data_IF_172148296296
#
_entry.id   IF_172148296296
#
_cell.length_a   1.000
_cell.length_b   1.000
_cell.length_c   1.000
_cell.angle_alpha   90.00
_cell.angle_beta   90.00
_cell.angle_gamma   90.00
#
_symmetry.space_group_name_H-M   'P 1'
#
loop_
_entity.id
_entity.type
_entity.pdbx_description
1 polymer ?
#
# COMPACT_ATOMS: atom_id res chain seq x y z
N UNK A 1 35.69 47.21 -6.40
CA UNK A 1 35.11 47.41 -5.21
C UNK A 1 34.50 46.68 -4.36
N UNK A 2 35.14 46.67 -2.78
CA UNK A 2 35.47 45.69 -2.00
C UNK A 2 34.50 45.77 -1.33
N UNK A 3 33.33 45.15 -1.09
CA UNK A 3 32.39 45.24 0.32
C UNK A 3 32.24 44.09 0.93
N UNK A 4 33.41 43.43 1.65
CA UNK A 4 33.22 42.89 2.63
C UNK A 4 32.31 43.04 3.77
N UNK A 5 30.87 41.87 3.36
CA UNK A 5 29.72 41.36 4.35
C UNK A 5 30.40 41.35 5.49
N UNK A 6 30.67 41.75 6.49
CA UNK A 6 30.73 41.11 8.08
C UNK A 6 29.28 40.33 8.21
N UNK A 7 29.61 38.58 8.23
CA UNK A 7 28.23 38.14 9.11
C UNK A 7 28.67 38.63 10.41
N UNK A 8 27.71 38.47 10.88
CA UNK A 8 27.11 38.84 12.45
C UNK A 8 26.84 37.15 12.69
N UNK A 9 27.85 36.76 13.49
CA UNK A 9 28.06 35.08 13.53
C UNK A 9 27.77 35.37 15.36
N UNK A 10 26.29 35.97 15.35
CA UNK A 10 25.82 35.67 17.05
C UNK A 10 24.30 34.70 16.97
N UNK A 11 24.88 33.38 15.86
CA UNK A 11 24.30 32.31 16.58
C UNK A 11 24.81 31.99 17.97
N UNK A 12 24.28 32.26 19.39
CA UNK A 12 24.47 31.84 20.29
C UNK A 12 24.01 29.85 20.73
N UNK A 13 24.91 29.38 20.14
CA UNK A 13 24.60 27.94 19.97
C UNK A 13 24.32 27.34 21.13
N UNK A 14 22.77 27.79 21.76
CA UNK A 14 23.22 27.15 23.14
C UNK A 14 23.18 25.46 22.85
N UNK A 15 24.20 24.71 23.48
CA UNK A 15 25.05 23.49 23.93
C UNK A 15 23.59 22.87 24.70
N UNK A 16 23.10 21.42 23.97
CA UNK A 16 22.24 21.20 24.33
C UNK A 16 22.17 20.50 25.93
N UNK A 17 21.29 21.20 26.85
CA UNK A 17 21.39 20.61 28.27
C UNK A 17 21.37 19.09 28.16
N UNK A 18 22.02 18.77 29.18
CA UNK A 18 22.17 17.05 29.10
C UNK A 18 21.86 16.75 31.00
N UNK A 19 21.16 15.58 30.95
CA UNK A 19 20.80 14.83 32.02
C UNK A 19 21.99 13.66 32.06
N UNK A 20 22.25 13.17 33.49
CA UNK A 20 22.58 11.81 33.80
C UNK A 20 21.24 10.86 34.12
N UNK A 21 21.40 10.30 33.02
CA UNK A 21 20.85 8.38 33.46
C UNK A 21 21.34 7.13 34.15
N UNK A 22 20.77 6.78 33.99
CA UNK A 22 21.67 5.39 35.11
C UNK A 22 20.84 3.81 34.38
N UNK A 23 22.08 3.07 34.02
CA UNK A 23 20.83 1.44 33.36
C UNK A 23 22.11 0.29 34.02
N UNK A 24 21.81 -0.96 33.72
CA UNK A 24 23.00 -1.98 34.51
C UNK A 24 24.17 -1.70 33.84
N UNK A 25 24.51 -0.94 32.66
CA UNK A 25 25.53 -0.99 32.03
C UNK A 25 26.32 0.45 32.79
N UNK A 26 26.09 1.25 33.78
CA UNK A 26 26.63 2.38 33.39
C UNK A 26 25.73 4.03 33.70
N UNK A 27 26.35 4.95 33.39
CA UNK A 27 25.81 5.88 33.44
C UNK A 27 25.98 6.60 31.73
N UNK A 28 24.49 7.32 31.61
CA UNK A 28 24.63 7.31 30.10
C UNK A 28 24.13 8.96 30.20
N UNK A 29 24.44 10.03 28.63
CA UNK A 29 24.13 11.13 29.17
C UNK A 29 22.63 11.61 27.90
N UNK A 30 21.91 11.73 28.36
CA UNK A 30 20.11 11.97 27.61
C UNK A 30 19.99 13.38 27.86
N UNK A 31 19.26 13.79 26.28
CA UNK A 31 19.19 14.93 26.38
C UNK A 31 18.28 15.46 27.35
N UNK A 32 18.22 16.57 27.79
CA UNK A 32 17.61 16.95 29.17
C UNK A 32 15.85 17.31 28.94
N UNK A 33 15.69 17.47 28.09
CA UNK A 33 14.23 17.23 27.36
C UNK A 33 13.56 16.46 27.06
N UNK A 34 14.32 15.35 26.87
CA UNK A 34 13.97 14.08 26.17
C UNK A 34 13.26 13.23 27.42
N UNK A 35 11.99 12.78 26.53
CA UNK A 35 10.98 11.75 27.92
C UNK A 35 11.36 10.26 27.91
N UNK A 36 12.38 9.94 26.74
CA UNK A 36 13.55 8.38 27.06
C UNK A 36 14.49 8.77 28.14
N UNK A 37 14.72 7.05 28.61
CA UNK A 37 15.88 7.45 28.93
C UNK A 37 17.39 6.58 29.04
N UNK A 38 17.97 6.19 29.78
CA UNK A 38 19.38 5.45 29.78
C UNK A 38 19.72 4.33 27.92
N UNK A 39 18.03 3.72 28.14
CA UNK A 39 18.46 2.15 27.21
C UNK A 39 17.82 2.91 26.16
N UNK A 40 16.91 3.85 25.78
CA UNK A 40 16.52 4.49 24.56
C UNK A 40 17.46 5.33 23.87
N UNK A 41 18.94 6.36 24.73
CA UNK A 41 19.79 7.03 24.14
C UNK A 41 21.01 5.90 23.78
N UNK A 42 21.19 5.05 24.21
CA UNK A 42 22.46 3.45 24.15
C UNK A 42 21.90 3.33 22.89
N UNK A 43 20.61 2.83 22.29
CA UNK A 43 20.10 2.47 20.78
C UNK A 43 20.72 3.41 20.15
N UNK A 44 20.13 5.00 20.80
CA UNK A 44 20.13 6.54 19.12
C UNK A 44 21.78 6.20 19.03
N UNK A 45 22.99 5.82 19.98
CA UNK A 45 23.96 5.51 20.17
C UNK A 45 24.77 4.64 19.28
N UNK A 46 24.21 3.76 18.91
CA UNK A 46 24.28 2.09 18.82
C UNK A 46 23.60 2.23 17.31
N UNK A 47 22.63 2.70 16.93
CA UNK A 47 21.94 2.74 15.50
C UNK A 47 21.99 3.76 14.25
N UNK A 48 23.00 4.42 14.25
CA UNK A 48 22.71 5.60 13.56
C UNK A 48 22.58 5.75 12.11
N UNK A 49 21.83 5.01 11.60
CA UNK A 49 21.79 3.82 10.28
C UNK A 49 21.31 4.97 8.93
N UNK A 50 20.12 4.54 9.50
CA UNK A 50 19.14 5.47 8.54
C UNK A 50 18.12 6.60 8.57
N UNK A 51 18.38 7.12 10.06
CA UNK A 51 17.78 8.56 10.36
C UNK A 51 16.42 8.67 10.30
N UNK A 52 15.62 7.29 10.22
CA UNK A 52 14.32 7.12 10.64
C UNK A 52 13.92 5.77 11.59
N UNK A 53 12.88 6.37 12.04
CA UNK A 53 12.15 5.78 13.20
C UNK A 53 11.16 4.68 13.04
N UNK A 54 10.36 4.34 13.90
CA UNK A 54 8.82 3.78 13.24
C UNK A 54 8.02 4.44 13.02
N UNK A 55 6.99 3.97 11.81
CA UNK A 55 5.81 5.17 11.61
C UNK A 55 4.91 5.27 12.92
N UNK A 56 4.54 6.70 12.73
CA UNK A 56 3.56 7.04 13.99
C UNK A 56 2.82 5.60 14.72
N UNK A 57 1.94 5.16 13.07
CA UNK A 57 0.61 4.24 13.68
C UNK A 57 1.08 3.14 14.63
N UNK A 58 2.28 2.68 14.34
CA UNK A 58 2.79 1.61 15.06
C UNK A 58 3.56 2.14 16.28
N UNK A 59 4.07 3.16 16.57
CA UNK A 59 4.19 3.85 18.12
C UNK A 59 2.38 3.81 18.42
N UNK A 60 1.79 4.26 18.13
CA UNK A 60 0.40 4.59 18.74
C UNK A 60 -0.07 2.42 18.65
N UNK A 61 0.27 2.17 17.80
CA UNK A 61 -0.23 0.85 18.59
C UNK A 61 0.49 -0.40 19.50
N UNK A 62 2.02 0.77 19.93
CA UNK A 62 2.30 -0.20 21.05
C UNK A 62 2.06 0.92 22.32
N UNK A 63 1.82 1.97 22.27
CA UNK A 63 1.13 2.55 23.05
C UNK A 63 -0.21 2.01 23.61
N UNK A 64 -0.81 1.54 22.71
CA UNK A 64 -2.39 1.08 22.84
C UNK A 64 -2.45 -0.32 23.63
N UNK A 65 -1.47 -1.07 22.84
CA UNK A 65 -0.96 -2.78 23.83
C UNK A 65 -0.59 -1.99 25.07
N UNK A 66 0.47 -1.43 25.48
CA UNK A 66 0.44 -1.13 27.43
C UNK A 66 -0.44 -0.46 27.51
N UNK A 67 -0.84 0.59 27.68
CA UNK A 67 -2.29 0.73 27.82
C UNK A 67 -3.11 -0.77 28.33
N UNK A 68 -3.55 -0.85 27.47
CA UNK A 68 -4.66 -2.54 27.40
C UNK A 68 -3.66 -3.05 28.44
N UNK A 69 -2.47 -3.51 28.44
CA UNK A 69 -1.71 -4.35 29.76
C UNK A 69 -1.77 -3.84 30.79
N UNK A 70 -1.59 -2.65 30.93
CA UNK A 70 -2.06 -1.65 32.21
C UNK A 70 -2.98 -1.77 33.14
N UNK A 71 -4.26 -1.53 32.01
CA UNK A 71 -5.52 -1.87 32.35
C UNK A 71 -5.91 -3.66 32.54
N UNK A 72 -5.39 -4.43 32.26
CA UNK A 72 -5.25 -6.23 32.34
C UNK A 72 -4.53 -6.02 33.85
N UNK A 73 -3.05 -5.49 33.86
CA UNK A 73 -2.71 -6.45 35.26
C UNK A 73 -3.02 -5.57 36.48
N UNK A 74 -3.72 -4.28 36.30
CA UNK A 74 -5.15 -4.03 37.32
C UNK A 74 -5.52 -4.47 37.54
N UNK A 75 -6.30 -5.04 36.50
CA UNK A 75 -7.80 -6.25 36.89
C UNK A 75 -7.45 -7.28 37.41
N UNK A 76 -5.64 -7.81 37.03
CA UNK A 76 -5.57 -9.13 37.31
C UNK A 76 -4.55 -8.94 38.59
N UNK A 77 -4.66 -7.92 39.40
CA UNK A 77 -3.68 -7.77 40.59
C UNK A 77 -2.34 -7.65 41.11
N UNK A 78 -1.98 -7.15 39.91
CA UNK A 78 -0.26 -7.77 39.53
C UNK A 78 0.12 -6.15 39.74
N UNK A 79 -0.84 -4.51 39.12
CA UNK A 79 -0.06 -3.35 39.48
C UNK A 79 -0.97 -2.99 40.10
N UNK A 80 -0.60 -1.91 40.91
CA UNK A 80 -0.95 -0.97 41.56
C UNK A 80 -2.57 0.17 40.96
N UNK A 81 -3.41 0.20 41.19
CA UNK A 81 -4.63 0.64 40.57
C UNK A 81 -4.12 1.99 40.17
N UNK A 82 -3.41 3.32 41.38
CA UNK A 82 -2.80 4.77 40.44
C UNK A 82 -1.71 4.52 39.79
N UNK A 83 -0.69 3.54 39.75
CA UNK A 83 0.47 3.23 38.34
C UNK A 83 -0.46 2.91 37.39
N UNK A 84 -0.89 2.08 37.24
CA UNK A 84 -2.05 1.42 36.24
C UNK A 84 -3.14 2.99 35.46
N UNK A 85 -3.71 3.39 36.61
CA UNK A 85 -4.08 4.56 35.82
C UNK A 85 -3.30 5.89 35.25
N UNK A 86 -2.29 6.22 35.97
CA UNK A 86 -0.88 7.26 35.39
C UNK A 86 -0.23 6.27 34.04
N UNK A 87 0.07 4.96 33.97
CA UNK A 87 0.43 4.70 32.49
C UNK A 87 -0.95 4.70 31.53
N UNK A 88 -2.04 4.40 31.78
CA UNK A 88 -3.01 4.31 31.06
C UNK A 88 -3.54 6.13 30.34
N UNK A 89 -3.07 6.99 31.20
CA UNK A 89 -3.20 8.48 30.98
C UNK A 89 -1.60 8.93 29.84
N UNK A 90 -0.82 8.52 29.96
CA UNK A 90 0.64 8.73 29.81
C UNK A 90 0.19 7.84 28.28
N UNK A 91 -0.08 6.78 28.32
CA UNK A 91 -0.22 6.17 26.99
C UNK A 91 -1.60 6.87 25.99
N UNK A 92 -2.35 7.42 26.10
CA UNK A 92 -3.32 8.45 25.42
C UNK A 92 -2.34 9.50 24.84
N UNK A 93 -1.94 10.29 25.87
CA UNK A 93 -1.33 10.94 25.34
C UNK A 93 -0.32 10.81 23.92
N UNK A 94 0.47 9.56 24.31
CA UNK A 94 1.06 9.21 23.20
C UNK A 94 0.32 8.55 21.96
N UNK A 95 -0.66 8.46 21.89
CA UNK A 95 -1.60 7.57 21.33
C UNK A 95 -1.92 8.81 20.37
N UNK A 96 -1.92 9.89 20.49
CA UNK A 96 -2.64 11.09 20.07
C UNK A 96 -1.18 11.89 19.14
N UNK A 97 -0.06 11.22 18.96
CA UNK A 97 0.76 11.47 18.31
C UNK A 97 2.00 12.88 18.89
N UNK A 98 1.44 13.25 20.07
CA UNK A 98 2.17 14.53 20.70
C UNK A 98 4.17 14.29 20.75
N UNK A 99 3.88 12.99 21.14
CA UNK A 99 5.64 12.60 21.48
C UNK A 99 6.27 12.02 20.51
N UNK A 100 5.62 12.00 19.64
CA UNK A 100 6.47 10.79 18.50
C UNK A 100 7.68 11.63 18.06
N UNK A 101 8.72 12.72 18.35
CA UNK A 101 9.96 13.20 18.72
C UNK A 101 10.65 12.48 19.47
N UNK A 102 9.82 11.91 20.49
CA UNK A 102 10.81 11.23 21.51
C UNK A 102 10.61 9.79 21.37
N UNK A 103 10.48 9.29 20.47
CA UNK A 103 10.78 7.97 19.50
C UNK A 103 11.97 7.94 18.55
N UNK A 104 13.33 8.18 18.93
CA UNK A 104 14.54 8.39 17.92
C UNK A 104 15.14 7.37 17.60
N UNK A 105 14.39 5.81 17.83
CA UNK A 105 15.29 4.95 17.68
C UNK A 105 14.99 4.24 16.46
N UNK A 106 16.44 3.99 15.31
CA UNK A 106 16.07 4.04 14.04
C UNK A 106 15.58 2.82 13.69
N UNK A 107 14.76 2.53 12.59
CA UNK A 107 14.20 0.87 12.31
C UNK A 107 15.06 -0.03 12.06
N UNK A 108 16.53 0.21 11.72
CA UNK A 108 18.15 -0.67 11.87
C UNK A 108 17.87 -0.59 13.01
N UNK A 109 17.76 -1.67 14.18
CA UNK A 109 18.03 -1.57 15.78
C UNK A 109 18.11 -3.02 15.98
N UNK A 110 18.16 -3.39 17.44
CA UNK A 110 17.58 -4.81 17.45
C UNK A 110 16.50 -5.68 16.83
N UNK A 111 16.83 -7.11 15.96
CA UNK A 111 15.82 -7.39 15.42
C UNK A 111 14.71 -7.90 16.21
N UNK A 112 14.48 -7.64 17.32
CA UNK A 112 13.26 -8.29 18.08
C UNK A 112 12.48 -6.86 18.21
N UNK A 113 12.53 -5.48 17.96
CA UNK A 113 12.19 -4.53 18.42
C UNK A 113 12.88 -4.15 19.94
N UNK A 114 13.33 -4.64 20.71
CA UNK A 114 13.56 -4.36 21.77
C UNK A 114 13.96 -2.91 21.89
N UNK A 115 14.93 -2.03 21.49
CA UNK A 115 15.11 -0.91 21.56
C UNK A 115 13.49 0.10 21.31
N UNK A 116 13.04 -0.21 20.64
CA UNK A 116 11.80 0.73 20.51
C UNK A 116 11.28 0.23 21.66
N UNK A 117 10.83 -1.34 22.21
CA UNK A 117 9.45 -1.33 23.28
C UNK A 117 9.63 -0.79 24.83
N UNK A 118 11.62 -0.43 24.77
CA UNK A 118 12.22 -0.06 26.00
C UNK A 118 11.83 1.61 25.75
N UNK A 119 11.93 2.09 24.58
CA UNK A 119 11.90 3.63 24.21
C UNK A 119 10.17 3.63 25.04
N UNK A 120 9.25 3.01 24.17
CA UNK A 120 7.67 3.42 24.95
C UNK A 120 8.06 3.15 26.35
N UNK A 121 8.43 1.77 26.74
CA UNK A 121 8.61 1.99 28.09
C UNK A 121 8.87 2.94 29.32
N UNK A 122 10.14 3.42 28.39
CA UNK A 122 10.85 4.65 29.09
C UNK A 122 9.95 6.15 28.80
N UNK A 123 9.62 6.33 27.68
CA UNK A 123 8.88 7.62 27.77
C UNK A 123 7.13 7.25 28.56
N UNK A 124 6.50 6.71 28.49
CA UNK A 124 5.77 6.14 29.46
C UNK A 124 5.62 6.43 30.73
N UNK A 125 6.99 5.50 31.62
CA UNK A 125 7.20 5.39 32.86
C UNK A 125 7.34 7.01 33.07
N UNK A 126 8.41 7.96 32.23
CA UNK A 126 8.76 9.15 32.60
C UNK A 126 6.79 10.26 32.28
N UNK A 127 6.30 10.31 31.90
CA UNK A 127 4.76 10.89 31.81
C UNK A 127 4.05 10.30 32.65
N UNK A 128 3.93 8.81 33.10
CA UNK A 128 3.45 8.64 34.36
C UNK A 128 3.83 9.05 35.60
N UNK A 129 5.08 9.22 36.05
CA UNK A 129 5.59 9.66 37.08
C UNK A 129 5.46 11.23 37.40
N UNK A 130 5.03 11.56 35.97
CA UNK A 130 4.87 13.25 36.19
C UNK A 130 2.92 13.07 36.43
N UNK A 131 2.41 12.37 35.88
CA UNK A 131 0.53 12.18 36.37
C UNK A 131 0.42 11.75 37.82
N UNK A 132 1.38 10.72 37.96
CA UNK A 132 1.02 10.00 39.68
C UNK A 132 2.14 11.33 40.87
N UNK A 133 2.90 11.42 40.59
CA UNK A 133 3.57 12.33 41.26
C UNK A 133 5.00 11.40 42.31
N UNK A 134 4.64 10.35 41.70
CA UNK A 134 5.61 9.29 42.50
C UNK A 134 6.63 8.44 41.13
N UNK A 135 7.54 7.68 41.55
CA UNK A 135 8.10 7.10 40.59
C UNK A 135 7.48 6.04 39.82
N UNK A 136 7.27 5.57 38.13
CA UNK A 136 7.09 4.95 37.54
C UNK A 136 7.72 4.33 37.11
N UNK A 137 8.35 2.74 36.99
CA UNK A 137 9.75 1.99 36.58
C UNK A 137 9.27 1.63 35.26
N UNK A 138 10.15 1.39 34.03
CA UNK A 138 9.52 1.07 32.74
C UNK A 138 9.64 0.05 32.84
N UNK A 139 10.18 -0.78 33.31
CA UNK A 139 10.27 -2.48 33.29
C UNK A 139 9.27 -3.17 34.45
N UNK A 140 9.66 -3.22 35.89
CA UNK A 140 8.50 -3.52 36.80
C UNK A 140 7.01 -3.24 36.64
N UNK A 141 6.51 -1.72 36.29
CA UNK A 141 5.23 -0.86 35.75
C UNK A 141 4.94 -1.12 34.67
N UNK A 142 5.48 -0.42 33.89
CA UNK A 142 4.73 -0.31 32.47
C UNK A 142 5.09 -1.81 31.73
N UNK A 143 6.06 -2.61 31.39
CA UNK A 143 6.38 -3.91 30.73
C UNK A 143 5.81 -4.87 32.00
N UNK A 144 5.19 -5.04 32.83
CA UNK A 144 4.77 -5.90 33.95
C UNK A 144 4.07 -7.06 33.02
N UNK A 145 4.23 -8.13 33.08
CA UNK A 145 3.86 -9.65 32.36
C UNK A 145 3.88 -9.69 31.16
N UNK A 146 5.16 -8.70 30.40
CA UNK A 146 5.29 -8.41 29.31
C UNK A 146 6.69 -8.75 28.66
N UNK A 147 6.85 -9.39 27.11
CA UNK A 147 8.31 -9.48 26.64
C UNK A 147 8.31 -8.20 25.16
N UNK A 148 9.54 -7.88 24.99
CA UNK A 148 9.30 -7.35 23.75
C UNK A 148 8.83 -8.35 22.55
N UNK A 149 9.54 -9.49 22.69
CA UNK A 149 9.52 -10.60 22.02
C UNK A 149 7.99 -10.74 21.65
N UNK A 150 6.83 -10.73 22.12
CA UNK A 150 5.71 -10.98 22.29
C UNK A 150 4.99 -9.26 21.89
N UNK A 151 5.18 -8.13 22.35
CA UNK A 151 4.63 -6.99 22.34
C UNK A 151 4.76 -6.42 20.94
N UNK A 152 6.08 -5.95 21.11
CA UNK A 152 6.49 -5.09 19.27
C UNK A 152 5.92 -6.14 18.11
N UNK A 153 6.26 -7.41 18.01
CA UNK A 153 5.65 -7.81 16.27
C UNK A 153 3.94 -7.44 16.83
N UNK A 154 3.55 -7.94 17.99
CA UNK A 154 1.96 -6.90 18.12
C UNK A 154 1.48 -6.07 17.43
N UNK A 155 2.24 -4.71 17.75
CA UNK A 155 2.59 -3.59 17.65
C UNK A 155 2.40 -3.35 15.84
N UNK A 156 3.24 -4.12 15.81
CA UNK A 156 3.08 -4.69 13.95
C UNK A 156 1.95 -5.04 12.81
N UNK A 157 1.26 -6.33 13.91
CA UNK A 157 0.35 -6.94 13.60
C UNK A 157 -1.24 -5.81 13.81
N UNK A 158 -1.01 -5.45 14.63
CA UNK A 158 -2.01 -3.90 14.96
C UNK A 158 -2.23 -2.86 14.11
N UNK A 159 -0.73 -2.15 14.01
CA UNK A 159 -0.97 -0.88 12.92
C UNK A 159 -0.99 -1.46 11.80
N UNK A 160 -0.47 -2.48 11.00
CA UNK A 160 -1.00 -2.87 9.70
C UNK A 160 -2.17 -3.89 9.83
N UNK A 161 -3.41 -4.36 10.29
CA UNK A 161 -4.39 -4.35 10.06
C UNK A 161 -5.30 -2.75 10.69
N UNK A 162 -4.92 -1.97 11.20
CA UNK A 162 -5.81 -0.96 10.84
C UNK A 162 -5.22 -0.48 9.95
N UNK A 163 -4.21 -0.05 9.45
CA UNK A 163 -4.22 0.22 8.06
C UNK A 163 -4.52 -0.54 7.24
N UNK A 164 -4.78 -1.39 6.90
CA UNK A 164 -5.12 -2.62 5.53
C UNK A 164 -6.93 -2.10 5.99
N UNK A 165 -7.75 -1.87 6.80
CA UNK A 165 -8.87 -2.23 7.07
C UNK A 165 -9.25 -0.42 7.18
N UNK A 166 -8.63 0.44 7.82
CA UNK A 166 -9.11 2.12 7.63
C UNK A 166 -8.63 2.93 6.35
N UNK A 167 -7.66 2.68 5.89
CA UNK A 167 -7.16 3.26 4.91
C UNK A 167 -6.63 2.94 3.41
N UNK A 168 -6.52 1.91 3.09
CA UNK A 168 -5.92 0.81 2.36
C UNK A 168 -7.35 0.35 1.57
N UNK A 169 -8.29 -0.49 1.88
CA UNK A 169 -9.57 -0.59 1.52
C UNK A 169 -10.10 -0.21 0.81
N UNK A 170 -10.74 1.03 1.67
CA UNK A 170 -11.45 2.46 1.05
C UNK A 170 -10.86 2.95 0.17
N UNK A 171 -8.99 3.36 0.04
CA UNK A 171 -9.16 4.34 -1.21
C UNK A 171 -8.82 3.11 -2.51
N UNK A 172 -8.78 1.85 -2.72
CA UNK A 172 -8.70 0.86 -3.36
C UNK A 172 -10.17 1.13 -3.96
N UNK A 173 -11.59 0.87 -2.56
CA UNK A 173 -13.03 0.85 -3.29
C UNK A 173 -13.21 2.13 -3.89
N UNK A 174 -12.76 3.59 -3.48
CA UNK A 174 -13.04 4.58 -4.06
C UNK A 174 -12.33 4.39 -5.72
N UNK A 175 -11.58 4.16 -5.70
CA UNK A 175 -10.82 3.85 -7.17
C UNK A 175 -11.37 2.59 -8.35
N UNK A 176 -11.97 1.43 -7.24
CA UNK A 176 -12.61 0.73 -8.12
C UNK A 176 -14.31 1.17 -8.62
N UNK A 177 -14.34 1.84 -8.05
CA UNK A 177 -15.65 2.46 -8.57
C UNK A 177 -15.56 3.55 -9.35
N UNK A 178 -14.73 4.65 -9.47
CA UNK A 178 -14.51 5.64 -10.56
C UNK A 178 -13.96 4.40 -11.37
N UNK A 179 -13.39 3.68 -11.88
CA UNK A 179 -12.88 2.94 -12.79
C UNK A 179 -14.33 2.04 -13.34
N UNK A 180 -15.41 2.01 -12.83
CA UNK A 180 -16.64 1.33 -12.42
C UNK A 180 -17.69 2.40 -13.42
N UNK A 181 -17.71 3.24 -13.12
CA UNK A 181 -17.99 4.85 -13.85
C UNK A 181 -18.01 5.01 -15.21
N UNK A 182 -16.69 5.04 -15.13
CA UNK A 182 -16.17 5.01 -16.62
C UNK A 182 -16.38 3.66 -17.49
N UNK A 183 -16.65 2.53 -16.92
CA UNK A 183 -16.45 1.61 -17.88
C UNK A 183 -18.26 1.48 -17.87
N UNK A 184 -19.40 2.00 -17.31
CA UNK A 184 -20.58 2.44 -17.49
C UNK A 184 -20.42 3.59 -18.67
N UNK A 185 -19.95 4.92 -18.30
CA UNK A 185 -20.07 5.82 -19.29
C UNK A 185 -19.38 5.05 -20.85
N UNK A 186 -18.81 4.36 -20.95
CA UNK A 186 -18.07 3.62 -22.10
C UNK A 186 -18.41 2.27 -22.42
N UNK A 187 -19.55 1.89 -22.17
CA UNK A 187 -20.24 0.93 -22.56
C UNK A 187 -20.39 0.25 -24.10
N UNK A 188 -20.40 1.79 -24.85
CA UNK A 188 -20.44 1.33 -26.38
C UNK A 188 -19.53 2.34 -26.88
N UNK A 189 -18.54 2.45 -26.14
CA UNK A 189 -17.14 3.39 -26.83
C UNK A 189 -16.23 2.59 -27.13
N UNK A 190 -16.33 2.12 -28.90
CA UNK A 190 -16.03 0.76 -29.96
C UNK A 190 -14.42 1.29 -29.70
N UNK A 191 -13.31 1.07 -29.42
CA UNK A 191 -11.91 0.85 -29.90
C UNK A 191 -11.32 -0.63 -30.36
N UNK A 192 -10.51 -0.31 -31.25
CA UNK A 192 -9.42 -1.26 -31.39
C UNK A 192 -8.91 -1.86 -30.11
N UNK A 193 -8.85 -3.48 -30.20
CA UNK A 193 -8.21 -4.39 -29.72
C UNK A 193 -7.17 -4.38 -29.87
N UNK A 194 -6.48 -4.68 -28.84
CA UNK A 194 -4.45 -4.98 -29.57
C UNK A 194 -4.19 -6.29 -28.06
N UNK A 195 -3.27 -7.02 -28.94
CA UNK A 195 -2.98 -8.35 -28.57
C UNK A 195 -1.34 -8.10 -28.57
N UNK A 196 -0.21 -8.36 -27.72
CA UNK A 196 0.95 -8.09 -28.52
C UNK A 196 1.64 -6.54 -28.79
N UNK A 197 0.86 -5.30 -28.54
CA UNK A 197 0.32 -4.33 -28.98
C UNK A 197 0.24 -4.40 -30.49
N UNK A 198 -0.83 -5.45 -31.22
CA UNK A 198 -0.69 -5.40 -32.67
C UNK A 198 -2.32 -5.78 -32.33
N UNK A 199 -2.81 -5.25 -33.79
CA UNK A 199 -4.05 -4.63 -33.47
C UNK A 199 -5.04 -6.23 -33.73
N UNK A 200 -6.31 -6.26 -32.83
CA UNK A 200 -7.08 -7.16 -32.83
C UNK A 200 -8.20 -6.94 -33.00
N UNK A 201 -8.98 -7.84 -32.98
CA UNK A 201 -10.70 -7.69 -32.65
C UNK A 201 -11.38 -6.01 -32.12
N UNK A 202 -12.21 -5.80 -32.04
CA UNK A 202 -12.80 -4.66 -31.22
C UNK A 202 -13.32 -4.97 -30.14
N UNK A 203 -13.31 -3.65 -28.87
CA UNK A 203 -13.49 -4.26 -27.79
C UNK A 203 -14.11 -2.50 -27.44
N UNK A 204 -15.17 -2.48 -26.29
CA UNK A 204 -15.28 -1.14 -26.49
C UNK A 204 -14.35 -0.30 -24.66
N UNK A 205 -14.05 0.85 -24.91
CA UNK A 205 -13.06 1.42 -23.23
C UNK A 205 -14.15 0.70 -22.15
N UNK A 206 -15.41 0.99 -22.39
CA UNK A 206 -15.70 0.36 -21.27
C UNK A 206 -16.13 -1.31 -20.76
N UNK A 207 -15.42 -2.02 -21.62
CA UNK A 207 -15.14 -3.20 -21.52
C UNK A 207 -13.76 -3.25 -20.65
N UNK A 208 -13.00 -2.52 -20.95
CA UNK A 208 -11.34 -2.61 -20.73
C UNK A 208 -11.39 -1.87 -19.07
N UNK A 209 -12.29 -1.17 -18.70
CA UNK A 209 -12.44 0.04 -17.83
C UNK A 209 -12.62 -1.14 -16.96
N UNK A 210 -14.20 -1.61 -16.98
CA UNK A 210 -14.68 -2.60 -16.12
C UNK A 210 -13.54 -3.67 -15.69
N UNK A 211 -12.94 -4.28 -16.71
CA UNK A 211 -11.15 -5.12 -16.46
C UNK A 211 -10.38 -4.67 -15.43
N UNK A 212 -10.46 -2.84 -15.25
CA UNK A 212 -9.31 -2.33 -14.27
C UNK A 212 -10.12 -2.29 -13.06
N UNK A 213 -11.50 -2.15 -12.76
CA UNK A 213 -12.34 -2.11 -11.49
C UNK A 213 -11.90 -3.35 -11.09
N UNK A 214 -12.43 -4.42 -11.78
CA UNK A 214 -12.35 -5.90 -11.56
C UNK A 214 -10.87 -6.70 -10.68
N UNK A 215 -9.68 -6.01 -11.49
CA UNK A 215 -8.47 -6.24 -10.77
C UNK A 215 -8.63 -5.49 -9.50
N UNK A 216 -8.89 -4.52 -9.24
CA UNK A 216 -9.04 -3.60 -8.02
C UNK A 216 -10.08 -4.18 -7.31
N UNK A 217 -11.51 -4.99 -7.43
CA UNK A 217 -11.77 -5.26 -6.22
C UNK A 217 -10.96 -6.97 -6.13
N UNK A 218 -10.63 -7.57 -7.22
CA UNK A 218 -9.60 -9.11 -6.46
C UNK A 218 -8.57 -8.24 -5.55
N UNK A 219 -8.23 -7.15 -5.63
CA UNK A 219 -7.18 -6.56 -4.87
C UNK A 219 -7.85 -6.55 -3.33
N UNK A 220 -9.13 -6.15 -3.40
CA UNK A 220 -9.75 -6.05 -1.76
C UNK A 220 -9.86 -7.16 -0.96
N UNK A 221 -10.70 -8.36 -2.24
CA UNK A 221 -10.84 -9.84 -1.97
C UNK A 221 -9.42 -10.63 -1.30
N UNK A 222 -8.20 -9.76 -2.01
CA UNK A 222 -7.11 -10.69 -1.60
C UNK A 222 -6.53 -9.98 0.02
N UNK A 223 -7.04 -8.73 0.14
CA UNK A 223 -6.16 -8.05 1.79
C UNK A 223 -7.58 -8.70 2.51
N UNK A 224 -8.92 -8.61 2.18
CA UNK A 224 -9.29 -9.22 3.14
C UNK A 224 -9.44 -10.48 3.37
N UNK A 225 -9.31 -11.27 2.33
CA UNK A 225 -8.51 -13.30 2.81
C UNK A 225 -7.48 -13.06 3.60
N UNK A 226 -6.49 -11.87 3.81
CA UNK A 226 -5.28 -12.25 4.63
C UNK A 226 -5.26 -11.77 5.90
N UNK A 227 -6.45 -10.61 6.41
CA UNK A 227 -6.90 -10.38 7.74
C UNK A 227 -7.05 -10.80 8.74
N UNK A 228 -7.55 -12.46 8.75
CA UNK A 228 -7.37 -13.29 9.90
C UNK A 228 -6.28 -13.60 9.86
N UNK A 229 -5.27 -13.77 9.84
CA UNK A 229 -4.01 -14.23 9.87
C UNK A 229 -3.04 -12.71 10.43
N UNK A 230 -3.28 -11.83 9.73
CA UNK A 230 -2.80 -10.45 10.20
C UNK A 230 -3.41 -9.96 11.73
N UNK A 231 -4.50 -10.34 11.62
CA UNK A 231 -4.98 -9.89 13.08
C UNK A 231 -4.87 -10.78 14.29
N UNK A 232 -4.32 -11.54 14.12
CA UNK A 232 -3.61 -13.36 14.99
C UNK A 232 -2.26 -12.90 15.78
N UNK A 233 -2.30 -12.31 16.37
CA UNK A 233 -1.49 -12.09 17.53
C UNK A 233 -0.63 -12.76 18.85
N UNK A 234 0.91 -12.55 18.30
CA UNK A 234 1.36 -13.33 19.41
C UNK A 234 1.61 -13.32 21.24
N UNK A 235 0.45 -11.93 21.64
CA UNK A 235 1.09 -11.17 23.05
C UNK A 235 0.37 -12.19 23.90
N UNK A 236 1.32 -12.36 24.72
CA UNK A 236 1.08 -13.05 25.92
C UNK A 236 2.01 -14.16 26.02
N UNK A 237 2.73 -14.73 24.80
CA UNK A 237 4.08 -15.57 24.99
C UNK A 237 5.00 -14.86 25.28
N UNK A 238 5.30 -13.93 25.79
CA UNK A 238 6.70 -13.33 26.22
C UNK A 238 7.48 -13.72 25.39
N UNK A 239 8.75 -14.75 26.25
CA UNK A 239 10.00 -14.68 26.06
C UNK A 239 10.18 -15.48 24.71
N UNK A 240 9.46 -16.68 25.02
CA UNK A 240 9.69 -18.13 23.75
C UNK A 240 8.48 -18.67 23.30
N UNK A 241 6.83 -17.51 24.17
CA UNK A 241 5.49 -18.72 23.22
C UNK A 241 5.26 -19.33 24.71
N UNK A 242 5.93 -19.31 25.79
CA UNK A 242 5.54 -20.41 27.16
C UNK A 242 4.44 -19.21 28.18
N UNK A 243 4.50 -18.34 27.93
CA UNK A 243 3.77 -16.90 28.63
C UNK A 243 4.54 -16.87 30.22
N UNK A 244 5.80 -16.99 30.33
CA UNK A 244 6.43 -17.11 31.55
C UNK A 244 6.26 -15.59 32.05
N UNK A 245 6.15 -15.61 33.34
CA UNK A 245 5.77 -14.25 34.16
C UNK A 245 4.56 -13.83 33.95
N UNK A 246 3.41 -14.22 33.00
CA UNK A 246 2.24 -13.67 32.85
C UNK A 246 1.23 -14.17 34.57
N UNK A 247 0.41 -13.52 34.57
CA UNK A 247 -0.77 -14.11 35.46
C UNK A 247 -1.91 -14.83 34.75
N UNK A 248 -2.67 -15.67 35.72
CA UNK A 248 -3.41 -16.41 34.41
C UNK A 248 -4.91 -15.73 33.95
N UNK A 249 -5.06 -16.04 32.56
CA UNK A 249 -5.63 -14.59 31.71
C UNK A 249 -5.38 -13.28 31.49
N UNK A 250 -4.18 -12.92 31.39
CA UNK A 250 -4.03 -12.07 30.86
C UNK A 250 -3.36 -11.78 29.54
N UNK A 251 -3.32 -13.25 28.84
CA UNK A 251 -3.15 -12.78 26.88
C UNK A 251 -4.72 -12.63 26.83
N UNK A 252 -5.98 -13.10 27.33
CA UNK A 252 -7.07 -13.26 26.97
C UNK A 252 -7.72 -12.01 26.89
N UNK A 253 -7.49 -11.10 28.15
CA UNK A 253 -7.54 -9.84 28.88
C UNK A 253 -7.36 -8.65 28.27
N UNK A 254 -5.90 -8.79 27.81
CA UNK A 254 -5.21 -7.74 26.95
C UNK A 254 -5.74 -7.59 26.10
N UNK A 255 -5.61 -9.06 25.02
CA UNK A 255 -6.03 -8.66 23.62
C UNK A 255 -7.62 -8.34 23.41
N UNK A 256 -8.83 -8.37 24.69
CA UNK A 256 -9.80 -8.05 24.25
C UNK A 256 -10.19 -6.72 24.53
N UNK A 257 -9.21 -6.30 25.31
CA UNK A 257 -9.28 -4.58 25.57
C UNK A 257 -8.80 -3.84 24.57
N UNK A 258 -7.65 -4.38 23.80
CA UNK A 258 -6.89 -3.95 22.50
C UNK A 258 -8.28 -4.30 21.43
N UNK A 259 -8.59 -5.39 21.65
CA UNK A 259 -9.51 -5.07 20.36
C UNK A 259 -11.10 -4.55 20.82
N UNK A 260 -11.50 -4.06 21.34
CA UNK A 260 -12.66 -3.25 22.02
C UNK A 260 -12.24 -1.77 22.07
N UNK A 261 -10.88 -1.21 22.66
CA UNK A 261 -10.38 0.11 22.22
C UNK A 261 -10.39 0.42 20.41
N UNK A 262 -9.70 -0.48 19.67
CA UNK A 262 -9.72 0.14 18.52
C UNK A 262 -10.43 -0.55 17.33
N UNK A 263 -11.64 -0.96 17.95
CA UNK A 263 -12.33 -2.33 17.25
C UNK A 263 -11.89 -2.93 15.97
N UNK A 264 -10.76 -3.62 15.76
CA UNK A 264 -10.27 -3.86 14.72
C UNK A 264 -10.25 -5.95 15.61
N UNK A 265 -10.38 -6.90 14.19
CA UNK A 265 -10.82 -8.26 14.95
C UNK A 265 -9.74 -8.81 15.19
N UNK A 266 -8.70 -8.10 16.22
CA UNK A 266 -7.38 -8.34 17.05
C UNK A 266 -7.61 -9.64 17.60
N UNK A 267 -6.72 -11.07 17.59
CA UNK A 267 -7.49 -12.25 18.29
C UNK A 267 -6.17 -12.38 18.82
N UNK A 268 -6.00 -13.79 20.13
CA UNK A 268 -4.91 -14.41 20.61
C UNK A 268 -4.68 -15.30 19.23
N UNK A 269 -3.38 -15.59 19.31
CA UNK A 269 -2.63 -16.74 18.05
C UNK A 269 -2.82 -17.88 18.89
N UNK A 270 -3.36 -18.68 18.04
CA UNK A 270 -3.59 -19.74 18.68
C UNK A 270 -2.46 -21.23 18.82
N UNK A 271 -1.63 -20.59 18.65
CA UNK A 271 -0.39 -21.13 18.79
C UNK A 271 1.12 -19.76 18.68
N UNK A 272 1.43 -19.59 20.10
CA UNK A 272 2.18 -18.74 20.32
C UNK A 272 3.88 -18.68 20.26
N UNK A 273 4.36 -20.30 19.70
CA UNK A 273 5.47 -20.55 19.41
C UNK A 273 5.61 -20.33 17.72
N UNK A 274 4.64 -20.93 17.43
CA UNK A 274 4.21 -20.42 15.75
C UNK A 274 4.72 -18.66 15.94
N UNK A 275 3.63 -18.18 16.10
CA UNK A 275 3.52 -16.75 16.49
C UNK A 275 4.46 -15.78 16.61
N UNK A 276 5.95 -16.41 17.38
CA UNK A 276 6.79 -15.36 17.40
C UNK A 276 8.06 -16.02 16.76
N UNK A 277 8.22 -17.09 16.25
CA UNK A 277 9.23 -17.77 15.36
C UNK A 277 8.78 -17.01 13.80
N UNK A 278 7.94 -16.92 13.30
CA UNK A 278 7.39 -17.11 12.01
C UNK A 278 6.87 -15.94 11.84
N UNK A 279 6.26 -15.37 10.89
CA UNK A 279 5.87 -13.78 10.28
C UNK A 279 4.87 -14.31 8.93
N UNK A 280 4.51 -15.04 8.67
CA UNK A 280 3.73 -15.67 7.77
C UNK A 280 2.39 -14.51 7.51
N UNK A 281 1.82 -14.76 8.45
CA UNK A 281 0.41 -13.73 7.80
C UNK A 281 0.92 -12.20 7.64
N UNK A 282 1.96 -11.78 8.03
CA UNK A 282 2.58 -10.59 7.32
C UNK A 282 3.48 -10.78 6.21
N UNK A 283 3.93 -11.67 5.61
CA UNK A 283 4.63 -12.01 4.54
C UNK A 283 3.11 -12.26 3.73
N UNK A 284 2.09 -12.87 3.90
CA UNK A 284 1.11 -12.98 3.17
C UNK A 284 0.02 -11.78 2.58
N UNK A 285 0.33 -10.94 3.58
CA UNK A 285 -0.57 -9.49 3.34
C UNK A 285 0.39 -8.82 2.43
N UNK A 286 1.45 -8.79 2.45
CA UNK A 286 2.96 -8.19 1.64
C UNK A 286 2.66 -8.82 -0.08
N UNK A 287 2.49 -9.82 0.00
CA UNK A 287 1.95 -10.76 -1.51
C UNK A 287 0.60 -10.51 -2.20
N UNK A 288 -0.12 -9.87 -1.03
CA UNK A 288 -1.82 -9.23 -1.38
C UNK A 288 -0.70 -8.13 -1.78
N UNK A 289 -0.20 -6.93 -1.26
CA UNK A 289 0.11 -6.09 -1.52
C UNK A 289 0.56 -5.71 -2.99
N UNK A 290 2.11 -6.50 -3.07
CA UNK A 290 2.57 -6.56 -3.92
C UNK A 290 1.88 -6.80 -4.88
N UNK A 291 0.48 -8.14 -5.57
CA UNK A 291 -0.44 -7.88 -6.35
C UNK A 291 -1.06 -6.63 -6.95
N UNK A 292 -2.07 -6.19 -5.77
CA UNK A 292 -2.32 -4.57 -6.02
C UNK A 292 -1.53 -3.91 -6.75
N UNK A 293 0.18 -4.16 -6.39
CA UNK A 293 0.88 -2.95 -7.32
C UNK A 293 1.33 -3.48 -8.56
N UNK A 294 0.88 -4.75 -8.48
CA UNK A 294 1.45 -5.27 -10.42
C UNK A 294 0.32 -4.99 -11.27
N UNK A 295 -1.17 -4.86 -10.64
CA UNK A 295 -2.32 -4.45 -11.15
C UNK A 295 -2.66 -3.16 -11.53
N UNK A 296 -2.06 -2.05 -10.62
CA UNK A 296 -1.85 -0.59 -10.57
C UNK A 296 -0.55 -0.64 -12.04
N UNK A 297 0.28 -1.33 -11.97
CA UNK A 297 1.29 -1.26 -13.23
C UNK A 297 1.09 -1.47 -14.40
N UNK A 298 -0.29 -2.81 -14.63
CA UNK A 298 -0.78 -2.66 -16.25
C UNK A 298 -1.83 -1.63 -16.29
N UNK A 299 -2.37 -1.34 -15.37
CA UNK A 299 -3.59 -0.11 -15.52
C UNK A 299 -2.78 1.27 -16.02
N UNK A 300 -2.05 1.73 -15.49
CA UNK A 300 -1.07 3.00 -15.72
C UNK A 300 -0.30 2.95 -17.02
N UNK A 301 -0.12 1.56 -16.97
CA UNK A 301 0.91 1.32 -18.30
C UNK A 301 -0.39 1.76 -19.65
N UNK A 302 -1.84 1.19 -19.58
CA UNK A 302 -2.52 1.05 -20.65
C UNK A 302 -2.89 2.53 -20.62
N UNK A 303 -2.99 3.43 -19.86
CA UNK A 303 -3.94 4.24 -19.56
C UNK A 303 -2.65 5.38 -19.83
N UNK A 304 -1.12 5.46 -19.81
CA UNK A 304 -0.15 6.27 -20.59
C UNK A 304 -0.32 5.41 -22.18
N UNK A 305 -0.44 4.39 -22.52
CA UNK A 305 -0.23 4.41 -24.41
C UNK A 305 -1.46 4.54 -24.71
N UNK A 306 -3.14 4.36 -24.51
CA UNK A 306 -4.25 5.52 -24.77
C UNK A 306 -3.91 6.98 -25.21
N UNK A 307 -3.39 7.48 -23.92
CA UNK A 307 -2.90 9.11 -23.75
C UNK A 307 -2.02 9.50 -24.55
N UNK A 308 -0.86 8.32 -24.84
CA UNK A 308 0.07 8.42 -26.05
C UNK A 308 -0.34 9.88 -26.74
N UNK A 309 0.31 10.69 -27.27
CA UNK A 309 0.52 12.07 -28.20
C UNK A 309 0.77 13.20 -28.06
N UNK A 310 -0.47 14.27 -28.35
CA UNK A 310 -1.97 13.40 -29.39
C UNK A 310 -1.67 13.40 -30.64
N UNK A 311 -1.10 13.89 -31.11
CA UNK A 311 -0.81 13.50 -33.01
C UNK A 311 0.31 12.84 -33.15
N UNK A 312 0.78 12.14 -32.71
CA UNK A 312 1.82 11.09 -32.95
C UNK A 312 1.58 9.88 -32.35
N UNK A 313 0.77 9.59 -31.64
CA UNK A 313 0.54 8.35 -30.54
C UNK A 313 -0.59 7.76 -30.63
N UNK A 314 -1.32 7.07 -29.67
CA UNK A 314 -2.90 6.42 -30.01
C UNK A 314 -3.71 7.96 -29.95
N UNK A 315 -3.68 8.41 -29.09
CA UNK A 315 -4.53 9.43 -28.80
C UNK A 315 -6.35 9.22 -28.49
N UNK A 316 -5.99 8.20 -28.14
CA UNK A 316 -7.25 7.26 -27.54
C UNK A 316 -8.16 7.80 -26.09
N UNK A 317 -7.56 8.20 -25.53
CA UNK A 317 -7.84 9.80 -24.30
C UNK A 317 -7.09 10.27 -24.27
N UNK A 318 -7.60 11.18 -23.39
CA UNK A 318 -7.35 12.41 -22.77
C UNK A 318 -6.79 12.59 -21.72
N UNK A 319 -5.71 12.85 -20.89
CA UNK A 319 -5.75 12.85 -19.50
C UNK A 319 -5.42 13.97 -18.91
N UNK A 320 -5.75 14.36 -18.00
CA UNK A 320 -6.21 15.75 -17.73
C UNK A 320 -4.50 16.68 -17.48
N UNK A 321 -4.97 17.61 -18.00
CA UNK A 321 -3.87 18.90 -17.43
C UNK A 321 -3.50 19.13 -16.21
N UNK A 322 -2.48 18.70 -16.00
CA UNK A 322 -1.83 18.97 -14.27
C UNK A 322 -1.08 20.24 -13.65
N UNK A 323 -0.05 19.61 -15.01
CA UNK A 323 1.30 20.58 -14.80
C UNK A 323 1.65 20.93 -16.08
N UNK A 324 2.72 21.73 -16.28
CA UNK A 324 3.63 21.93 -17.09
C UNK A 324 4.53 20.68 -17.38
N UNK A 325 4.30 20.08 -18.55
CA UNK A 325 5.36 18.62 -18.70
C UNK A 325 6.72 18.69 -19.31
N UNK A 326 7.10 20.25 -19.70
CA UNK A 326 8.27 20.71 -20.04
C UNK A 326 8.72 21.99 -20.14
N UNK A 327 10.37 22.05 -19.53
CA UNK A 327 11.03 23.46 -19.66
C UNK A 327 11.42 23.78 -20.86
N UNK A 328 11.34 23.33 -21.88
CA UNK A 328 11.72 23.60 -23.15
C UNK A 328 10.81 23.59 -24.47
N UNK A 329 9.54 22.60 -24.13
CA UNK A 329 8.36 22.26 -24.89
C UNK A 329 7.20 22.82 -24.47
N UNK A 330 6.99 24.54 -24.92
CA UNK A 330 5.50 24.69 -24.44
C UNK A 330 4.34 24.30 -24.81
N UNK A 331 3.72 24.02 -24.02
CA UNK A 331 2.01 23.26 -24.21
C UNK A 331 2.27 21.75 -23.80
N UNK A 332 3.68 21.09 -23.74
CA UNK A 332 3.44 19.66 -23.46
C UNK A 332 3.07 19.12 -22.12
N UNK A 333 1.90 18.25 -22.29
CA UNK A 333 1.96 17.97 -20.96
C UNK A 333 1.84 16.16 -20.90
N UNK A 334 2.77 15.75 -19.31
CA UNK A 334 3.02 14.55 -19.67
C UNK A 334 1.58 13.89 -18.69
N UNK A 335 1.66 12.49 -18.86
CA UNK A 335 0.78 11.73 -17.69
C UNK A 335 1.17 11.33 -16.10
N UNK A 336 1.21 12.44 -15.66
CA UNK A 336 2.64 12.68 -14.26
C UNK A 336 2.30 11.54 -13.08
N UNK A 337 0.83 11.60 -12.86
CA UNK A 337 -0.01 10.56 -12.08
C UNK A 337 0.17 9.34 -12.36
N UNK A 338 -0.31 8.82 -13.45
CA UNK A 338 -0.09 7.54 -13.34
C UNK A 338 1.58 7.01 -13.84
N UNK A 339 2.36 8.00 -14.53
CA UNK A 339 4.01 7.61 -13.89
C UNK A 339 4.38 7.86 -12.38
N UNK A 340 4.03 8.43 -11.54
CA UNK A 340 4.02 8.50 -10.27
C UNK A 340 3.41 6.86 -9.77
N UNK A 341 2.38 6.65 -9.89
CA UNK A 341 1.78 5.29 -9.75
C UNK A 341 2.88 3.92 -10.01
N UNK A 342 3.33 4.36 -11.02
CA UNK A 342 4.45 3.33 -11.35
C UNK A 342 5.41 3.07 -10.87
N UNK A 343 6.34 4.03 -9.55
CA UNK A 343 6.86 4.37 -8.55
C UNK A 343 6.76 3.43 -7.54
N UNK A 344 5.66 4.10 -7.57
CA UNK A 344 5.11 3.54 -5.88
C UNK A 344 4.84 1.86 -6.01
N UNK A 345 4.63 1.26 -7.30
CA UNK A 345 4.09 -0.01 -7.50
C UNK A 345 5.66 -0.62 -7.64
N UNK A 346 6.95 0.24 -8.19
CA UNK A 346 8.10 -0.39 -7.91
C UNK A 346 8.75 -0.89 -6.16
N UNK A 347 8.40 0.08 -5.78
CA UNK A 347 9.00 0.40 -4.36
C UNK A 347 8.24 -0.56 -3.40
N UNK A 348 7.01 -0.71 -3.42
CA UNK A 348 5.72 -1.57 -2.78
C UNK A 348 6.32 -3.08 -3.38
N UNK A 349 6.77 -3.28 -4.74
CA UNK A 349 7.21 -4.50 -5.03
C UNK A 349 8.43 -4.79 -4.48
N UNK A 350 9.81 -3.84 -4.30
CA UNK A 350 10.86 -3.74 -3.51
C UNK A 350 11.05 -4.31 -1.44
N UNK A 351 9.51 -3.70 -1.37
CA UNK A 351 9.36 -3.86 0.01
C UNK A 351 8.75 -5.00 0.35
N UNK A 352 7.65 -5.76 -0.41
CA UNK A 352 7.68 -7.18 -0.37
C UNK A 352 8.95 -8.16 -0.42
N UNK A 353 9.51 -8.13 -1.42
CA UNK A 353 10.86 -8.53 -1.41
C UNK A 353 11.81 -8.56 0.13
N UNK A 354 11.60 -7.59 0.66
CA UNK A 354 12.20 -7.16 1.95
C UNK A 354 11.58 -7.95 2.90
N UNK A 355 10.06 -7.56 3.11
CA UNK A 355 9.36 -8.73 3.98
C UNK A 355 9.57 -10.04 4.30
N UNK A 356 9.34 -10.52 2.54
CA UNK A 356 9.57 -12.02 2.49
C UNK A 356 11.18 -12.61 3.32
N UNK A 357 11.94 -11.99 2.85
CA UNK A 357 13.23 -11.99 3.30
C UNK A 357 13.52 -11.73 4.67
N UNK A 358 13.15 -10.82 5.27
CA UNK A 358 12.82 -10.62 6.26
C UNK A 358 11.74 -11.74 7.71
N UNK A 359 10.52 -12.42 6.54
CA UNK A 359 10.04 -13.12 7.36
C UNK A 359 10.84 -14.47 7.80
N UNK A 360 12.01 -15.30 6.64
CA UNK A 360 12.39 -16.77 6.07
C UNK A 360 13.57 -16.13 7.12
N UNK A 361 13.66 -15.13 8.07
CA UNK A 361 15.21 -14.71 8.99
C UNK A 361 14.66 -15.58 10.27
N UNK A 362 13.64 -15.97 10.74
CA UNK A 362 13.30 -16.60 11.93
C UNK A 362 14.32 -17.55 12.43
N UNK A 363 14.77 -17.73 13.52
CA UNK A 363 15.94 -19.08 14.42
C UNK A 363 14.93 -19.21 15.69
N UNK A 364 14.60 -20.64 15.49
CA UNK A 364 14.15 -21.41 17.00
C UNK A 364 12.68 -20.33 17.09
N UNK A 365 13.07 -20.02 18.24
CA UNK A 365 11.59 -19.38 19.06
C UNK A 365 11.20 -18.06 18.97
N UNK A 366 12.47 -17.19 17.66
CA UNK A 366 11.96 -15.37 17.27
C UNK A 366 12.45 -15.23 16.09
N UNK A 367 12.16 -14.12 15.25
CA UNK A 367 11.85 -14.14 13.67
C UNK A 367 12.94 -12.34 14.54
N UNK A 368 13.80 -12.11 14.28
CA UNK A 368 14.67 -11.15 14.54
C UNK A 368 15.30 -9.87 13.30
N UNK A 369 13.80 -10.03 12.03
CA UNK A 369 13.84 -8.71 11.50
C UNK A 369 12.74 -8.03 11.20
N UNK A 370 11.81 -7.62 12.46
CA UNK A 370 10.87 -7.44 12.55
C UNK A 370 10.66 -5.95 12.60
N UNK A 371 11.23 -4.97 12.65
CA UNK A 371 11.24 -3.63 12.95
C UNK A 371 10.88 -3.05 10.96
N UNK A 372 12.29 -4.20 10.33
CA UNK A 372 12.40 -3.40 9.00
C UNK A 372 10.91 -4.24 8.18
N UNK A 373 10.58 -5.32 8.79
CA UNK A 373 9.00 -5.81 8.33
C UNK A 373 7.84 -4.82 8.32
N UNK A 374 8.02 -3.93 9.31
CA UNK A 374 6.97 -3.43 9.97
C UNK A 374 6.69 -1.91 9.24
N UNK A 375 7.58 -1.53 8.97
CA UNK A 375 8.37 -0.42 8.59
C UNK A 375 8.06 -0.53 6.96
N UNK A 376 8.52 -1.57 6.14
CA UNK A 376 8.18 -1.94 4.87
C UNK A 376 6.45 -2.19 4.29
N UNK A 377 5.89 -2.68 5.59
CA UNK A 377 4.14 -3.10 5.15
C UNK A 377 3.69 -1.72 5.14
N UNK A 378 3.73 -1.03 6.21
CA UNK A 378 2.91 0.57 6.19
C UNK A 378 3.16 1.49 6.17
N UNK A 379 4.53 1.45 5.21
CA UNK A 379 5.11 2.01 4.11
C UNK A 379 4.14 1.87 2.47
N UNK A 380 4.15 0.46 2.63
CA UNK A 380 3.30 0.10 1.22
C UNK A 380 2.10 0.25 1.32
N UNK A 381 1.25 0.10 2.23
CA UNK A 381 0.00 0.55 2.60
C UNK A 381 0.00 2.05 2.46
N UNK A 382 0.46 2.44 3.44
CA UNK A 382 0.47 3.94 2.87
C UNK A 382 0.46 4.90 1.26
N UNK A 383 1.63 3.96 0.89
CA UNK A 383 1.66 4.47 -0.84
C UNK A 383 0.62 4.17 -1.61
N UNK A 384 0.06 2.90 -1.36
CA UNK A 384 -1.20 2.34 -2.16
C UNK A 384 -1.98 2.94 -1.82
N UNK A 385 -2.88 3.42 -1.04
CA UNK A 385 -3.93 3.94 -0.35
C UNK A 385 -3.60 5.79 -1.06
N UNK A 386 -2.58 6.10 -0.86
CA UNK A 386 -2.62 7.93 -1.84
C UNK A 386 -2.63 7.90 -2.85
N UNK A 387 -1.74 6.83 -3.47
CA UNK A 387 -1.63 6.90 -4.89
C UNK A 387 -3.03 6.36 -5.91
N UNK A 388 -3.72 5.65 -5.10
CA UNK A 388 -5.12 5.36 -5.39
C UNK A 388 -6.12 5.83 -5.38
N UNK A 389 -6.13 6.82 -4.49
CA UNK A 389 -6.76 8.23 -4.47
C UNK A 389 -6.66 9.04 -5.40
N UNK A 390 -5.51 9.29 -5.11
CA UNK A 390 -4.82 10.92 -6.72
C UNK A 390 -5.01 10.22 -7.80
N UNK A 391 -4.93 8.71 -8.29
CA UNK A 391 -5.40 8.23 -9.60
C UNK A 391 -6.69 8.65 -9.71
N UNK A 392 -7.42 8.20 -8.89
CA UNK A 392 -8.70 8.38 -8.77
C UNK A 392 -9.59 9.84 -9.18
N UNK A 393 -8.84 10.66 -8.33
CA UNK A 393 -9.30 12.21 -8.13
C UNK A 393 -8.63 13.04 -9.75
N UNK A 394 -7.43 12.21 -10.03
CA UNK A 394 -6.48 13.54 -10.22
C UNK A 394 -6.28 12.96 -12.33
N UNK A 395 -6.95 11.83 -12.53
CA UNK A 395 -6.77 10.75 -13.72
C UNK A 395 -8.07 10.34 -13.95
N UNK A 396 -8.44 9.18 -13.36
CA UNK A 396 -9.66 8.51 -13.46
C UNK A 396 -10.84 9.20 -13.99
N UNK A 397 -10.93 10.32 -12.83
CA UNK A 397 -12.23 11.04 -13.04
C UNK A 397 -12.35 12.02 -14.49
N UNK A 398 -11.38 12.94 -14.58
CA UNK A 398 -10.95 13.47 -15.31
C UNK A 398 -10.79 12.81 -17.30
N UNK A 399 -10.52 12.07 -17.04
CA UNK A 399 -10.63 11.45 -18.48
C UNK A 399 -11.63 11.43 -19.50
N UNK A 400 -11.27 11.68 -20.58
CA UNK A 400 -11.89 12.00 -21.44
C UNK A 400 -11.11 11.01 -22.83
N UNK A 401 -12.51 10.20 -23.35
CA UNK A 401 -12.39 9.32 -24.48
C UNK A 401 -12.55 10.54 -25.84
N UNK A 402 -11.82 9.71 -26.83
CA UNK A 402 -11.47 10.20 -28.09
C UNK A 402 -12.55 9.65 -28.74
N UNK A 403 -13.53 9.83 -29.53
CA UNK A 403 -14.54 8.70 -29.42
C UNK A 403 -14.53 8.54 -30.84
N UNK A 404 -14.02 9.64 -31.39
CA UNK A 404 -13.61 9.77 -33.35
C UNK A 404 -12.36 8.87 -33.32
N UNK A 405 -11.14 9.61 -32.74
CA UNK A 405 -10.30 8.63 -32.96
C UNK A 405 -10.22 7.34 -32.56
N UNK A 406 -11.00 6.76 -31.14
CA UNK A 406 -11.06 5.09 -30.90
C UNK A 406 -12.07 4.25 -32.13
N UNK A 407 -13.00 5.25 -32.68
CA UNK A 407 -13.69 4.34 -33.42
C UNK A 407 -13.04 4.18 -35.04
N UNK A 408 -12.70 5.49 -35.12
CA UNK A 408 -11.45 5.40 -37.15
C UNK A 408 -10.49 4.48 -36.21
N UNK A 409 -9.50 3.94 -35.36
CA UNK A 409 -8.61 3.03 -35.71
C UNK A 409 -9.69 1.41 -35.42
N UNK A 410 -10.62 1.52 -34.50
CA UNK A 410 -11.62 0.34 -34.77
C UNK A 410 -11.29 -0.31 -36.13
N UNK A 411 -12.26 0.55 -36.79
CA UNK A 411 -12.02 1.11 -38.42
C UNK A 411 -11.08 0.17 -39.50
N UNK A 412 -10.20 0.36 -38.71
CA UNK A 412 -8.77 0.18 -39.12
C UNK A 412 -7.94 -1.17 -39.30
N UNK A 413 -8.44 -1.74 -38.24
CA UNK A 413 -7.72 -3.08 -37.97
C UNK A 413 -8.17 -4.13 -39.27
N UNK A 414 -7.05 -4.61 -39.47
CA UNK A 414 -7.45 -5.64 -40.58
C UNK A 414 -8.12 -7.00 -39.89
N UNK A 415 -8.17 -7.07 -38.62
CA UNK A 415 -8.61 -8.23 -37.54
C UNK A 415 -10.22 -7.73 -38.04
N UNK A 416 -10.69 -6.66 -38.05
CA UNK A 416 -12.49 -7.16 -38.66
C UNK A 416 -12.89 -7.90 -39.20
N UNK A 417 -12.17 -8.06 -40.33
CA UNK A 417 -12.28 -9.50 -41.40
C UNK A 417 -13.08 -10.15 -41.10
N UNK A 418 -12.87 -10.98 -39.28
CA UNK A 418 -12.85 -12.06 -38.67
C UNK A 418 -14.40 -12.74 -38.96
N UNK A 419 -15.44 -11.70 -38.65
CA UNK A 419 -16.51 -12.23 -39.04
C UNK A 419 -16.71 -12.51 -40.78
N UNK A 420 -16.42 -12.30 -41.51
CA UNK A 420 -16.66 -12.39 -42.67
C UNK A 420 -16.10 -13.51 -42.99
N UNK A 421 -14.90 -14.90 -42.12
CA UNK A 421 -14.92 -16.00 -42.31
C UNK A 421 -15.79 -17.15 -42.50
N UNK A 422 -17.35 -16.89 -41.61
CA UNK A 422 -18.77 -17.56 -42.01
C UNK A 422 -19.70 -17.43 -43.06
N UNK A 423 -19.04 -16.11 -43.68
CA UNK A 423 -19.56 -16.07 -45.25
C UNK A 423 -18.84 -16.53 -46.44
N UNK A 424 -17.17 -16.20 -46.85
CA UNK A 424 -16.39 -16.62 -47.69
C UNK A 424 -15.12 -17.34 -47.16
N UNK A 425 -15.18 -17.62 -45.93
CA UNK A 425 -13.73 -18.73 -45.69
C UNK A 425 -12.91 -18.18 -45.46
N UNK A 426 -12.09 -18.92 -44.41
CA UNK A 426 -10.59 -18.14 -44.02
C UNK A 426 -9.71 -17.64 -44.75
N UNK A 427 -9.18 -18.25 -45.92
CA UNK A 427 -8.60 -18.14 -46.74
C UNK A 427 -8.92 -16.97 -47.37
N UNK A 428 -10.53 -16.82 -48.25
CA UNK A 428 -10.53 -15.24 -48.47
C UNK A 428 -10.83 -14.40 -47.55
N UNK A 429 -10.92 -14.27 -46.67
CA UNK A 429 -10.91 -13.36 -45.57
C UNK A 429 -8.94 -12.66 -44.94
N UNK A 430 -8.55 -13.97 -45.12
CA UNK A 430 -6.98 -13.60 -45.21
C UNK A 430 -6.21 -12.89 -46.23
N UNK A 431 -6.91 -13.12 -47.42
CA UNK A 431 -6.70 -12.52 -48.92
C UNK A 431 -7.01 -10.89 -48.50
N UNK A 432 -8.45 -10.48 -48.10
CA UNK A 432 -8.80 -9.25 -47.54
C UNK A 432 -8.25 -8.62 -46.72
N UNK A 433 -7.79 -8.81 -45.51
CA UNK A 433 -7.14 -8.50 -44.97
C UNK A 433 -5.34 -8.12 -44.96
N UNK A 434 -4.78 -8.97 -45.78
CA UNK A 434 -3.70 -8.49 -46.41
C UNK A 434 -3.52 -7.17 -47.55
N UNK A 435 -4.77 -7.63 -48.03
CA UNK A 435 -4.88 -6.61 -49.27
C UNK A 435 -5.10 -5.08 -48.81
N UNK A 436 -5.82 -5.28 -47.38
CA UNK A 436 -6.13 -3.86 -46.33
C UNK A 436 -4.89 -3.59 -46.17
N UNK A 437 -4.03 -3.97 -45.78
CA UNK A 437 -3.17 -3.70 -45.29
C UNK A 437 -1.83 -3.08 -46.15
N UNK A 438 -1.53 -3.58 -47.37
CA UNK A 438 -0.99 -4.00 -48.63
C UNK A 438 -0.99 -2.77 -48.98
N UNK A 439 -2.45 -2.04 -48.98
CA UNK A 439 -2.88 -1.01 -50.25
C UNK A 439 -3.19 0.25 -48.87
N UNK A 440 -3.23 0.36 -47.54
CA UNK A 440 -3.47 1.09 -47.04
C UNK A 440 -5.17 1.36 -46.65
N UNK A 441 -5.68 0.42 -47.31
CA UNK A 441 -7.37 0.42 -47.17
C UNK A 441 -7.97 0.05 -46.06
N UNK A 442 -9.40 0.39 -45.73
CA UNK A 442 -10.37 -0.38 -44.87
C UNK A 442 -10.43 -1.48 -45.66
N UNK A 443 -11.12 -2.82 -44.72
CA UNK A 443 -11.73 -4.04 -44.97
C UNK A 443 -12.53 -4.10 -46.05
N UNK A 444 -13.44 -3.06 -45.70
CA UNK A 444 -14.73 -2.71 -46.80
C UNK A 444 -14.23 -2.26 -47.75
N UNK A 445 -13.20 -1.44 -48.33
CA UNK A 445 -12.67 -1.11 -48.88
C UNK A 445 -11.80 -1.87 -50.15
N UNK A 446 -10.95 -3.17 -49.08
CA UNK A 446 -10.37 -4.46 -49.99
C UNK A 446 -11.45 -5.49 -50.21
N UNK A 447 -12.62 -5.82 -49.71
CA UNK A 447 -13.84 -6.48 -50.21
C UNK A 447 -14.56 -5.97 -51.06
N UNK A 448 -14.71 -4.95 -51.34
CA UNK A 448 -15.34 -4.13 -52.74
C UNK A 448 -14.21 -4.23 -53.83
N UNK A 449 -12.61 -3.67 -53.72
CA UNK A 449 -11.67 -3.77 -54.44
C UNK A 449 -11.23 -5.33 -55.12
N UNK A 450 -11.59 -6.62 -54.32
CA UNK A 450 -11.33 -7.46 -54.77
C UNK A 450 -12.11 -8.38 -55.13
N UNK A 451 -13.48 -7.54 -55.12
CA UNK A 451 -14.97 -8.10 -56.07
C UNK A 451 -15.74 -9.11 -55.85
N UNK A 452 -16.06 -9.29 -54.14
CA UNK A 452 -16.17 -10.42 -53.44
C UNK A 452 -17.96 -9.95 -53.56
N UNK A 453 -18.75 -8.57 -53.44
CA UNK A 453 -19.65 -8.16 -53.92
C UNK A 453 -20.43 -8.29 -55.51
N UNK A 454 -19.34 -7.69 -55.93
CA UNK A 454 -19.60 -8.09 -57.33
C UNK A 454 -20.19 -9.39 -58.06
N UNK A 455 -19.02 -10.68 -57.31
CA UNK A 455 -19.14 -11.88 -57.79
C UNK A 455 -20.66 -12.49 -57.16
N UNK A 456 -21.15 -11.92 -56.03
CA UNK A 456 -22.06 -12.22 -55.43
C UNK A 456 -21.53 -13.31 -54.07
N UNK A 457 -20.61 -12.95 -53.96
CA UNK A 457 -19.88 -13.80 -52.68
C UNK A 457 -20.26 -13.25 -51.14
N UNK A 458 -20.51 -11.98 -51.12
CA UNK A 458 -21.18 -11.69 -50.43
C UNK A 458 -21.85 -10.08 -50.76
N UNK A 459 -23.06 -10.54 -50.22
CA UNK A 459 -24.13 -8.85 -50.10
C UNK A 459 -23.45 -7.98 -49.73
N UNK A 460 -24.33 -6.56 -49.72
CA UNK A 460 -23.55 -5.26 -48.97
C UNK A 460 -24.05 -5.19 -47.69
N UNK A 461 -26.01 -5.91 -47.72
CA UNK A 461 -25.95 -6.24 -46.18
C UNK A 461 -25.15 -7.36 -45.14
N UNK A 462 -24.66 -8.09 -45.75
CA UNK A 462 -24.17 -9.49 -44.93
C UNK A 462 -22.76 -8.38 -44.86
N UNK A 463 -21.76 -8.19 -45.68
CA UNK A 463 -20.86 -6.81 -45.49
C UNK A 463 -20.92 -5.63 -44.17
N UNK A 464 -22.30 -5.14 -44.06
CA UNK A 464 -22.66 -4.23 -43.47
C UNK A 464 -22.93 -4.70 -41.96
N UNK A 465 -23.46 -5.84 -42.11
CA UNK A 465 -23.73 -6.98 -40.55
C UNK A 465 -22.15 -7.25 -40.03
N UNK A 466 -21.87 -7.88 -40.86
CA UNK A 466 -20.31 -8.53 -41.02
C UNK A 466 -19.12 -7.66 -40.20
N UNK A 467 -19.44 -6.34 -40.55
CA UNK A 467 -18.05 -5.34 -40.15
C UNK A 467 -18.71 -4.14 -39.12
N UNK A 468 -19.85 -4.23 -38.68
CA UNK A 468 -20.79 -3.61 -37.05
C UNK A 468 -19.68 -4.09 -36.08
N UNK A 469 -18.53 -3.08 -36.02
CA UNK A 469 -17.30 -3.17 -34.65
C UNK A 469 -18.06 -3.36 -33.28
N UNK A 470 -19.67 -2.50 -33.39
CA UNK A 470 -19.61 -2.44 -31.87
C UNK A 470 -20.38 -3.87 -31.63
N UNK A 471 -21.31 -4.61 -33.08
CA UNK A 471 -21.53 -5.99 -32.69
C UNK A 471 -20.59 -6.86 -32.53
N UNK A 472 -19.45 -6.68 -33.21
CA UNK A 472 -18.51 -7.85 -31.98
C UNK A 472 -18.21 -7.82 -30.70
N UNK A 473 -18.22 -6.70 -30.15
CA UNK A 473 -17.80 -6.67 -28.96
C UNK A 473 -18.81 -7.36 -28.16
N UNK A 474 -19.52 -7.35 -28.56
CA UNK A 474 -20.91 -8.39 -27.60
C UNK A 474 -20.75 -9.96 -27.48
N UNK A 475 -20.30 -10.48 -26.74
CA UNK A 475 -20.66 -12.26 -26.55
C UNK A 475 -21.51 -13.37 -26.97
N UNK A 476 -21.41 -13.88 -27.39
CA UNK A 476 -22.94 -14.88 -28.08
C UNK A 476 -23.39 -14.94 -26.62
N UNK A 477 -24.77 -14.66 -26.76
CA UNK A 477 -25.47 -14.98 -25.62
C UNK A 477 -25.78 -16.19 -26.06
N UNK A 478 -25.56 -17.47 -24.84
CA UNK A 478 -25.88 -18.93 -24.79
C UNK A 478 -27.53 -19.30 -25.00
#
# INVERSE_FOLDING_TARGET
YDRRRERDDSAVTTQPEFRIEHDTMGEVRVPADALYRAQTQRAVENFPISGKGLESAQIAALARIKKSAALANKELGVLDGGIADAIVAAADEVITGQHDAHFPVDTYQTGSGTSSNMNMNEVLATLATRHLGADVHPNDHVNASQSSNDVFPTSVHVAVTQALIEDLVPALDYLAISLEEKAELWKTAVKAGRTHLMDATPVTLGQEFGGYARQIRLGIERVEAALPRVAEVPLGGTAVGTGINTPAGFPQKVIALLAAETGLPIVEAKDHFEAQANRDGLVEASGALRTIAVSLTKINNDLRWMGSGPNTGLGELRIPDLQPGSSIMPGKVNPVVPEAVLMVAARVIGNDATVAWAGASGSFELNVAIPVMGTALLESVRLLANSSRVLADKTIRGLEANLERTSALAGMSPSIVTPLNKFIGYESAAKIAKHSVAKGITVREAVIDLGFVERGELTEEQLDTALDVLAMTVPPTA
#
